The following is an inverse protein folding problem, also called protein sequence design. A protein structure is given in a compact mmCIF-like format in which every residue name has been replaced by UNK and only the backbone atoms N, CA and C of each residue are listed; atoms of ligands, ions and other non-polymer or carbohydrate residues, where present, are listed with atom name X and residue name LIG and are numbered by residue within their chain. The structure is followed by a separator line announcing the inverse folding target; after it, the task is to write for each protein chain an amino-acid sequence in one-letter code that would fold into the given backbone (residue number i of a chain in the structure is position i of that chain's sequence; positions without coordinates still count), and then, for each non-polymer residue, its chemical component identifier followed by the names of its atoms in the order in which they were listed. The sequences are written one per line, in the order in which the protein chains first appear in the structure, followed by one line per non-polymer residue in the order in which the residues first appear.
data_IF_825118393610
#
_entry.id   IF_825118393610
#
_cell.length_a   1.000
_cell.length_b   1.000
_cell.length_c   1.000
_cell.angle_alpha   90.00
_cell.angle_beta   90.00
_cell.angle_gamma   90.00
#
_symmetry.space_group_name_H-M   'P 1'
#
loop_
_entity.id
_entity.type
_entity.pdbx_description
1 polymer ?
#
# COMPACT_ATOMS: atom_id res chain seq x y z
N UNK A 1 16.07 -6.31 17.51
CA UNK A 1 17.48 -6.79 17.86
C UNK A 1 17.94 -7.31 16.36
N UNK A 2 19.29 -7.62 15.93
CA UNK A 2 19.51 -8.00 14.73
C UNK A 2 19.42 -9.26 14.52
N UNK A 3 19.55 -10.03 13.32
CA UNK A 3 19.01 -11.45 12.76
C UNK A 3 20.58 -12.46 13.32
N UNK A 4 20.35 -13.44 13.22
CA UNK A 4 21.24 -14.67 13.11
C UNK A 4 22.14 -14.77 12.26
N UNK A 5 23.29 -15.06 12.50
CA UNK A 5 24.57 -15.46 11.20
C UNK A 5 24.65 -16.87 11.37
N UNK A 6 25.51 -17.67 10.65
CA UNK A 6 25.35 -19.05 10.58
C UNK A 6 26.54 -19.46 10.04
N UNK A 7 27.22 -20.45 11.11
CA UNK A 7 29.05 -21.04 11.13
C UNK A 7 29.57 -21.74 10.00
N UNK A 8 28.55 -22.38 9.20
CA UNK A 8 29.05 -23.87 8.49
C UNK A 8 29.26 -22.67 7.25
N UNK A 9 30.08 -22.95 6.57
CA UNK A 9 30.64 -22.95 5.66
C UNK A 9 30.74 -21.58 4.57
N UNK A 10 31.79 -20.48 4.82
CA UNK A 10 31.75 -19.42 4.46
C UNK A 10 30.13 -18.32 4.94
N UNK A 11 29.69 -18.59 5.93
CA UNK A 11 28.73 -17.64 6.02
C UNK A 11 28.11 -16.76 6.40
N UNK A 12 26.69 -16.55 6.37
CA UNK A 12 26.19 -15.47 6.10
C UNK A 12 26.08 -14.49 6.98
N UNK A 13 25.60 -13.00 6.62
CA UNK A 13 25.86 -11.88 7.99
C UNK A 13 23.90 -11.68 8.22
N UNK A 14 23.41 -11.69 9.40
CA UNK A 14 22.20 -11.43 9.56
C UNK A 14 21.93 -9.60 9.85
N UNK A 15 20.75 -9.85 9.57
CA UNK A 15 20.33 -8.45 9.32
C UNK A 15 20.63 -7.22 10.40
N UNK A 16 20.44 -6.00 10.36
CA UNK A 16 20.69 -5.20 11.90
C UNK A 16 19.46 -5.02 12.32
N UNK A 17 18.70 -4.33 13.44
CA UNK A 17 17.78 -4.33 13.86
C UNK A 17 17.38 -3.19 13.29
N UNK A 18 15.95 -2.05 13.62
CA UNK A 18 15.63 -1.22 13.55
C UNK A 18 15.65 -0.61 14.20
N UNK A 19 15.54 1.11 14.72
CA UNK A 19 15.50 2.13 15.53
C UNK A 19 13.85 2.37 16.13
N UNK A 20 14.03 2.86 17.47
CA UNK A 20 12.54 3.33 17.61
C UNK A 20 12.77 4.71 18.48
N UNK A 21 12.27 5.63 18.12
CA UNK A 21 12.21 6.91 18.83
C UNK A 21 10.29 7.09 19.18
N UNK A 22 10.70 7.94 20.11
CA UNK A 22 9.53 8.40 21.31
C UNK A 22 9.89 9.95 21.47
N UNK A 23 9.25 11.15 20.96
CA UNK A 23 9.41 12.21 21.08
C UNK A 23 8.30 13.26 21.12
N UNK A 24 8.79 14.34 21.70
CA UNK A 24 7.34 15.14 22.26
C UNK A 24 8.47 16.69 21.45
N UNK A 25 8.06 17.57 21.28
CA UNK A 25 8.93 19.04 21.03
C UNK A 25 8.38 20.14 21.01
N UNK A 26 8.39 21.08 21.49
CA UNK A 26 7.63 22.11 21.36
C UNK A 26 6.46 22.44 22.45
N UNK A 27 6.16 23.31 23.00
CA UNK A 27 4.70 23.60 24.38
C UNK A 27 3.65 22.85 23.48
N UNK A 28 3.23 22.12 24.60
CA UNK A 28 1.87 21.61 24.81
C UNK A 28 2.02 20.35 23.99
N UNK A 29 2.79 19.85 23.20
CA UNK A 29 3.29 18.60 22.39
C UNK A 29 3.49 17.49 23.78
N UNK A 30 2.49 16.22 23.30
CA UNK A 30 2.74 15.01 24.03
C UNK A 30 2.79 14.05 23.08
N UNK A 31 3.61 12.71 23.91
CA UNK A 31 4.20 11.70 23.03
C UNK A 31 3.88 10.56 23.77
N UNK A 32 2.95 9.97 23.89
CA UNK A 32 2.04 8.95 24.71
C UNK A 32 2.58 7.49 23.68
N UNK A 33 2.83 6.69 24.32
CA UNK A 33 2.96 5.30 23.11
C UNK A 33 3.77 4.35 23.13
N UNK A 34 3.97 3.53 22.26
CA UNK A 34 4.82 2.16 22.41
C UNK A 34 5.73 2.71 20.89
N UNK A 35 7.00 3.00 20.54
CA UNK A 35 7.75 2.60 20.02
C UNK A 35 8.47 1.46 19.49
N UNK A 36 8.39 0.66 18.45
CA UNK A 36 9.55 -0.76 18.75
C UNK A 36 10.16 -0.95 17.19
N UNK A 37 11.32 -0.55 17.31
CA UNK A 37 11.75 -1.28 15.56
C UNK A 37 11.69 -2.62 15.40
N UNK A 38 11.88 -2.82 13.93
CA UNK A 38 11.92 -4.12 13.51
C UNK A 38 13.17 -4.56 13.73
N UNK A 39 12.76 -6.18 14.15
CA UNK A 39 13.89 -7.10 13.61
C UNK A 39 15.04 -7.33 12.87
N UNK A 40 16.15 -7.46 12.50
CA UNK A 40 16.82 -7.95 11.45
C UNK A 40 16.71 -9.46 10.82
N UNK A 41 16.42 -9.51 9.45
CA UNK A 41 16.24 -10.86 8.88
C UNK A 41 18.04 -11.82 9.41
N UNK A 42 17.28 -12.99 9.59
CA UNK A 42 18.93 -13.94 9.48
C UNK A 42 19.55 -13.94 7.98
N UNK A 43 20.59 -14.16 8.13
CA UNK A 43 22.08 -14.27 7.02
C UNK A 43 21.85 -16.03 6.94
N UNK A 44 21.64 -16.79 6.26
CA UNK A 44 21.87 -18.03 5.68
C UNK A 44 23.38 -18.16 5.20
N UNK A 45 23.41 -19.39 4.95
CA UNK A 45 24.54 -20.05 4.29
C UNK A 45 25.24 -19.21 2.72
N UNK A 46 26.33 -19.73 2.23
CA UNK A 46 27.00 -19.02 0.83
C UNK A 46 27.32 -17.82 1.14
N UNK A 47 27.73 -17.12 2.06
CA UNK A 47 27.69 -15.68 1.88
C UNK A 47 25.83 -14.49 2.11
N UNK A 48 24.52 -15.51 2.33
CA UNK A 48 24.09 -14.85 2.31
C UNK A 48 23.70 -13.56 3.10
N UNK A 49 22.81 -12.72 3.28
CA UNK A 49 22.65 -11.66 3.80
C UNK A 49 21.06 -11.43 4.21
N UNK A 50 20.60 -11.55 5.46
CA UNK A 50 19.40 -11.15 6.38
C UNK A 50 19.41 -9.40 6.07
N UNK A 51 18.02 -8.97 5.41
CA UNK A 51 17.41 -7.43 5.72
C UNK A 51 17.18 -7.07 6.84
N UNK A 52 17.26 -5.66 7.11
CA UNK A 52 17.43 -5.05 8.00
C UNK A 52 16.34 -4.84 8.53
N UNK A 53 16.08 -5.01 10.28
CA UNK A 53 14.71 -4.18 10.26
C UNK A 53 14.33 -2.96 10.04
N UNK A 54 12.85 -2.50 10.05
CA UNK A 54 12.24 -1.18 9.82
C UNK A 54 12.48 -0.51 11.44
N UNK A 55 12.06 1.01 11.06
CA UNK A 55 12.31 2.05 12.03
C UNK A 55 10.71 1.93 12.38
N UNK A 56 10.96 2.21 13.60
CA UNK A 56 9.42 2.72 14.55
C UNK A 56 9.75 4.63 15.65
N UNK A 57 9.35 5.15 14.63
CA UNK A 57 9.02 6.61 15.23
C UNK A 57 7.37 7.03 15.75
N UNK A 58 7.03 7.90 16.74
CA UNK A 58 6.50 8.61 17.60
C UNK A 58 6.71 9.79 17.78
N UNK A 59 6.35 10.82 17.42
CA UNK A 59 6.74 12.39 17.10
C UNK A 59 5.81 13.25 17.15
N UNK A 60 5.52 14.19 18.01
CA UNK A 60 4.48 15.08 18.58
C UNK A 60 5.50 16.45 18.47
N UNK A 61 4.47 17.49 17.61
CA UNK A 61 5.14 19.00 17.32
C UNK A 61 4.85 19.56 17.45
N UNK A 62 5.20 20.89 18.02
CA UNK A 62 4.19 22.37 18.10
C UNK A 62 3.45 22.36 18.66
N UNK A 63 2.83 21.56 19.80
CA UNK A 63 1.33 21.28 20.41
C UNK A 63 0.55 20.26 19.90
N UNK A 64 1.58 19.33 19.13
CA UNK A 64 0.46 18.16 18.65
C UNK A 64 0.45 17.54 19.79
N UNK A 65 -0.55 16.17 19.52
CA UNK A 65 -0.94 15.30 20.61
C UNK A 65 -0.68 13.29 20.23
N UNK A 66 -0.37 12.80 20.49
CA UNK A 66 0.10 11.28 20.20
C UNK A 66 -0.24 10.62 21.05
N UNK A 67 -0.78 9.49 20.99
CA UNK A 67 -1.37 7.80 21.82
C UNK A 67 -1.72 6.92 20.66
N UNK A 68 -0.64 5.86 20.91
CA UNK A 68 -0.63 4.74 19.88
C UNK A 68 0.92 3.95 20.08
N UNK A 69 0.86 2.76 18.84
CA UNK A 69 1.99 2.02 18.70
C UNK A 69 2.89 2.44 17.29
N UNK A 70 4.10 2.64 17.18
CA UNK A 70 4.58 2.61 15.84
C UNK A 70 5.75 1.54 16.06
N UNK A 71 5.54 0.03 14.47
CA UNK A 71 6.02 -1.19 14.81
C UNK A 71 6.69 -1.17 13.38
N UNK A 72 8.46 -0.91 14.02
CA UNK A 72 9.13 -1.24 12.14
C UNK A 72 8.85 -2.62 12.04
N UNK A 73 8.92 -2.77 10.39
CA UNK A 73 8.82 -4.38 10.11
C UNK A 73 10.18 -5.01 10.29
N UNK A 74 9.64 -6.20 10.35
CA UNK A 74 11.10 -7.40 10.16
C UNK A 74 11.80 -7.36 8.68
N UNK A 75 12.71 -7.81 8.68
CA UNK A 75 13.85 -7.55 7.64
C UNK A 75 13.74 -8.98 7.23
N UNK A 76 13.86 -9.24 5.93
CA UNK A 76 13.70 -10.46 5.21
C UNK A 76 14.82 -11.60 5.20
N UNK A 77 14.67 -12.60 4.93
CA UNK A 77 15.82 -13.99 5.64
C UNK A 77 16.71 -13.92 4.24
N UNK A 78 18.01 -14.12 4.17
CA UNK A 78 18.69 -14.07 2.91
C UNK A 78 19.71 -15.35 3.30
N UNK A 79 19.03 -16.56 2.15
CA UNK A 79 19.70 -17.97 2.55
C UNK A 79 20.34 -18.37 0.83
N UNK A 80 21.36 -19.36 1.27
CA UNK A 80 22.50 -20.03 -0.08
C UNK A 80 22.65 -18.93 -0.96
N UNK A 81 23.67 -17.70 -0.74
CA UNK A 81 23.78 -16.72 -1.74
C UNK A 81 22.76 -15.76 -1.67
N UNK A 82 21.06 -15.80 -1.24
CA UNK A 82 20.56 -14.55 -1.67
C UNK A 82 20.42 -13.13 -0.39
N UNK A 83 19.55 -12.65 -0.46
CA UNK A 83 19.32 -11.48 0.03
C UNK A 83 17.93 -11.24 0.31
N UNK A 84 17.90 -10.88 1.84
CA UNK A 84 16.94 -10.29 2.25
C UNK A 84 16.40 -8.71 1.86
N UNK A 85 15.04 -8.32 2.14
CA UNK A 85 14.82 -7.41 1.66
C UNK A 85 14.65 -6.06 3.21
N UNK A 86 14.74 -5.25 3.23
CA UNK A 86 14.67 -4.53 4.27
C UNK A 86 13.04 -4.52 4.87
N UNK A 87 12.58 -4.32 6.00
CA UNK A 87 11.48 -4.30 6.63
C UNK A 87 10.91 -3.00 6.56
N UNK A 88 10.05 -2.17 6.27
CA UNK A 88 9.47 -0.70 6.38
C UNK A 88 9.21 -0.69 7.91
N UNK A 89 9.07 1.28 7.65
CA UNK A 89 8.64 1.91 9.16
C UNK A 89 7.38 1.84 9.29
N UNK A 90 7.33 1.78 10.98
CA UNK A 90 5.93 2.55 11.51
C UNK A 90 6.01 3.81 12.07
N UNK A 91 5.13 4.46 11.55
CA UNK A 91 5.36 6.14 11.91
C UNK A 91 3.98 7.27 12.21
N UNK A 92 4.40 7.83 13.61
CA UNK A 92 3.01 8.27 14.05
C UNK A 92 3.48 9.66 14.41
N UNK A 93 3.09 10.53 13.90
CA UNK A 93 3.29 12.21 13.97
C UNK A 93 2.00 12.97 13.77
N UNK A 94 2.48 13.91 14.99
CA UNK A 94 1.15 14.98 14.93
C UNK A 94 2.20 16.18 14.68
N UNK A 95 1.92 17.49 13.95
CA UNK A 95 2.26 18.41 13.81
C UNK A 95 1.45 19.78 14.02
N UNK A 96 1.72 20.59 14.89
CA UNK A 96 0.95 21.50 15.05
C UNK A 96 -0.14 21.94 16.01
N UNK A 97 -0.65 22.78 16.58
CA UNK A 97 -1.46 23.12 17.36
C UNK A 97 -2.62 22.04 17.41
N UNK A 98 -3.46 21.53 18.30
CA UNK A 98 -4.56 20.66 17.86
C UNK A 98 -4.45 19.84 17.22
N UNK A 99 -3.71 19.32 16.72
CA UNK A 99 -3.22 18.05 15.82
C UNK A 99 -2.85 16.84 16.80
N UNK A 100 -3.99 16.06 16.39
CA UNK A 100 -4.04 14.52 17.13
C UNK A 100 -3.65 13.44 16.24
N UNK A 101 -2.96 12.33 16.95
CA UNK A 101 -2.64 11.01 15.60
C UNK A 101 -2.72 9.95 16.60
N UNK A 102 -3.61 8.85 16.46
CA UNK A 102 -3.53 7.68 17.38
C UNK A 102 -3.91 6.72 16.46
N UNK A 103 -3.46 5.60 17.09
CA UNK A 103 -3.80 3.91 17.07
C UNK A 103 -2.25 3.11 16.42
N UNK A 104 -2.10 2.11 15.77
CA UNK A 104 -1.41 1.27 15.63
C UNK A 104 -0.51 1.52 13.70
N UNK A 105 0.65 2.12 14.05
CA UNK A 105 1.14 1.93 12.71
C UNK A 105 2.31 1.08 12.40
N UNK A 106 2.52 -0.01 11.55
CA UNK A 106 2.93 -1.37 11.52
C UNK A 106 3.72 -1.48 10.10
N UNK A 107 5.54 -1.10 10.34
CA UNK A 107 6.07 -1.46 8.57
C UNK A 107 5.74 -2.72 8.58
N UNK A 108 5.86 -2.79 6.66
CA UNK A 108 5.76 -3.52 6.22
C UNK A 108 7.14 -4.70 6.08
N UNK A 109 7.27 -6.19 6.50
CA UNK A 109 8.03 -7.05 6.52
C UNK A 109 8.87 -7.06 5.26
N UNK A 110 10.55 -7.18 5.20
CA UNK A 110 11.02 -7.37 3.82
C UNK A 110 10.64 -8.64 3.22
N UNK A 111 10.87 -8.93 1.88
CA UNK A 111 10.99 -10.51 1.54
C UNK A 111 12.23 -10.99 1.33
N UNK A 112 12.20 -12.21 1.23
CA UNK A 112 13.15 -13.38 0.97
C UNK A 112 14.19 -13.37 0.38
N UNK A 113 15.45 -13.35 0.33
CA UNK A 113 16.12 -13.61 -0.70
C UNK A 113 16.70 -15.20 -0.67
N UNK A 114 16.52 -15.88 -1.90
CA UNK A 114 17.14 -16.94 -1.75
C UNK A 114 17.83 -17.61 -3.10
N UNK A 115 19.10 -18.22 -3.44
CA UNK A 115 19.50 -18.97 -4.16
C UNK A 115 20.33 -17.27 -5.29
N UNK A 116 20.95 -16.79 -4.43
CA UNK A 116 21.56 -15.52 -5.33
C UNK A 116 20.02 -14.80 -5.38
N UNK A 117 19.26 -14.77 -5.22
CA UNK A 117 17.93 -13.62 -5.43
C UNK A 117 18.08 -13.12 -4.18
N UNK A 118 16.89 -12.05 -4.53
CA UNK A 118 16.87 -10.39 -3.74
C UNK A 118 15.57 -10.47 -3.19
N UNK A 119 15.47 -10.14 -2.16
CA UNK A 119 13.88 -10.43 -1.28
C UNK A 119 13.52 -8.31 -1.89
N UNK A 120 12.46 -8.48 -2.01
CA UNK A 120 11.83 -6.64 -1.89
C UNK A 120 11.32 -6.16 -0.69
N UNK A 121 11.68 -4.77 -0.45
CA UNK A 121 11.21 -4.63 0.46
C UNK A 121 10.01 -4.05 0.71
N UNK A 122 9.55 -4.11 2.38
CA UNK A 122 8.05 -3.87 2.94
C UNK A 122 8.24 -2.51 2.89
N UNK A 123 6.70 -2.26 2.95
CA UNK A 123 6.16 -0.89 2.86
C UNK A 123 6.35 -0.12 3.82
N UNK A 124 6.89 1.01 3.99
CA UNK A 124 6.42 1.72 5.00
C UNK A 124 4.71 1.95 5.51
N UNK A 125 4.63 2.75 6.80
CA UNK A 125 3.13 3.28 7.23
C UNK A 125 3.60 4.61 7.70
N UNK A 126 2.05 5.60 7.50
CA UNK A 126 2.09 6.65 8.48
C UNK A 126 0.62 6.99 9.24
N UNK A 127 0.86 7.20 10.41
CA UNK A 127 -0.51 7.91 11.11
C UNK A 127 0.10 9.16 11.33
N UNK A 128 -0.54 9.97 10.34
CA UNK A 128 -0.15 12.06 10.15
C UNK A 128 -1.03 12.98 10.53
N UNK A 129 -1.27 13.81 11.71
CA UNK A 129 -2.00 14.24 12.22
C UNK A 129 -1.30 15.65 11.79
N UNK A 130 -1.93 17.26 10.90
CA UNK A 130 -1.03 17.97 10.73
C UNK A 130 -2.23 19.12 10.89
N UNK A 131 -1.70 20.64 11.33
CA UNK A 131 -2.40 21.49 11.22
C UNK A 131 -3.69 22.06 12.07
N UNK A 132 -3.95 20.91 13.09
CA UNK A 132 -4.95 20.72 13.61
C UNK A 132 -5.62 20.24 13.11
N UNK A 133 -5.40 19.02 12.48
CA UNK A 133 -6.28 17.61 11.99
C UNK A 133 -5.94 16.43 13.33
N UNK A 134 -7.44 15.77 13.09
CA UNK A 134 -7.26 14.70 14.12
C UNK A 134 -7.10 13.05 13.04
N UNK A 135 -6.25 12.39 12.96
CA UNK A 135 -5.70 10.80 12.75
C UNK A 135 -6.30 10.12 13.37
N UNK A 136 -6.74 8.50 13.42
CA UNK A 136 -6.75 7.93 13.73
C UNK A 136 -7.10 6.24 13.17
N UNK A 137 -6.23 5.46 13.45
CA UNK A 137 -6.82 4.21 12.72
C UNK A 137 -5.50 2.85 12.85
N UNK A 138 -5.32 1.91 11.95
CA UNK A 138 -4.61 0.65 11.75
C UNK A 138 -3.86 1.13 10.71
N UNK A 139 -2.59 0.95 10.24
CA UNK A 139 -2.16 1.21 9.08
C UNK A 139 -1.11 0.25 8.95
N UNK A 140 -0.92 -0.92 8.27
CA UNK A 140 -0.11 -1.72 7.78
C UNK A 140 0.38 -1.83 5.77
N UNK A 141 2.00 -1.48 6.49
CA UNK A 141 2.88 -1.41 4.96
C UNK A 141 3.16 -3.19 4.56
N UNK A 142 2.68 -2.91 3.26
CA UNK A 142 2.65 -4.20 2.10
C UNK A 142 4.13 -5.03 2.33
N UNK A 143 3.99 -6.44 2.45
CA UNK A 143 5.19 -7.05 2.25
C UNK A 143 6.14 -7.07 1.27
N UNK A 144 7.63 -6.80 1.27
CA UNK A 144 7.76 -7.39 0.11
C UNK A 144 8.04 -8.74 -0.56
N UNK A 145 7.74 -8.67 -2.18
CA UNK A 145 8.26 -10.14 -2.25
C UNK A 145 9.26 -10.79 -2.29
N UNK A 146 9.15 -12.23 -2.43
CA UNK A 146 10.38 -12.85 -2.56
C UNK A 146 11.13 -12.83 -3.74
N UNK A 147 12.31 -12.80 -3.44
CA UNK A 147 13.24 -13.46 -4.88
C UNK A 147 14.25 -14.17 -4.74
N UNK A 148 13.98 -15.36 -5.97
CA UNK A 148 14.11 -16.83 -5.85
C UNK A 148 15.49 -16.60 -7.15
N UNK A 149 15.93 -17.86 -7.34
CA UNK A 149 17.37 -18.04 -8.23
C UNK A 149 17.39 -16.89 -9.23
N UNK A 150 18.31 -16.08 -8.67
CA UNK A 150 18.62 -14.83 -9.14
C UNK A 150 17.75 -13.85 -9.26
N UNK A 151 16.20 -14.03 -9.42
CA UNK A 151 14.72 -13.43 -9.38
C UNK A 151 14.91 -12.41 -8.27
N UNK A 152 14.35 -11.12 -8.69
CA UNK A 152 14.30 -9.97 -7.48
C UNK A 152 12.73 -9.41 -7.25
N UNK A 153 12.18 -10.16 -5.88
CA UNK A 153 10.92 -9.59 -5.42
C UNK A 153 10.85 -7.78 -5.53
N UNK A 154 9.20 -7.87 -5.66
CA UNK A 154 9.36 -6.32 -6.04
C UNK A 154 8.48 -6.00 -4.23
N UNK A 155 8.59 -4.96 -4.17
CA UNK A 155 8.57 -3.97 -2.84
C UNK A 155 7.03 -4.06 -2.42
N UNK A 156 7.00 -4.21 -1.07
CA UNK A 156 5.46 -3.50 -0.77
C UNK A 156 5.00 -1.70 -0.75
N UNK A 157 3.68 -2.00 -0.58
CA UNK A 157 3.21 -0.97 -0.60
C UNK A 157 2.89 -0.08 0.30
N UNK A 158 3.27 1.71 0.58
CA UNK A 158 2.81 2.08 1.35
C UNK A 158 1.68 2.18 1.76
N UNK A 159 1.26 2.49 3.41
CA UNK A 159 0.27 2.60 3.51
C UNK A 159 0.05 3.78 4.25
N UNK A 160 -0.69 4.80 4.47
CA UNK A 160 -1.43 6.03 5.31
C UNK A 160 -2.71 6.57 5.84
N UNK A 161 -2.93 6.63 6.88
CA UNK A 161 -3.95 7.29 7.08
C UNK A 161 -3.61 9.29 7.96
N UNK A 162 -4.62 10.06 7.19
CA UNK A 162 -3.86 10.82 7.47
C UNK A 162 -4.52 12.45 7.36
N UNK A 163 -4.96 13.32 8.39
CA UNK A 163 -5.45 14.32 8.29
C UNK A 163 -5.08 15.64 8.29
N UNK A 164 -5.15 16.58 7.83
CA UNK A 164 -4.94 17.70 7.10
C UNK A 164 -5.57 19.14 7.46
N UNK A 165 -5.34 20.35 8.36
CA UNK A 165 -6.01 21.31 8.33
C UNK A 165 -6.68 21.58 9.62
N UNK A 166 -7.48 22.43 10.32
CA UNK A 166 -8.54 22.60 11.34
C UNK A 166 -10.00 21.30 10.65
N UNK A 167 -10.25 20.64 11.76
CA UNK A 167 -11.34 20.07 11.64
C UNK A 167 -11.66 18.77 10.40
N UNK A 168 -10.06 18.81 9.93
CA UNK A 168 -9.59 17.64 8.92
C UNK A 168 -10.16 16.16 9.62
N UNK A 169 -10.38 15.16 9.76
CA UNK A 169 -10.61 14.45 9.73
C UNK A 169 -10.54 12.65 9.19
N UNK A 170 -9.56 11.92 10.14
CA UNK A 170 -9.31 10.59 9.34
C UNK A 170 -9.37 9.51 9.93
N UNK A 171 -10.36 8.10 10.07
CA UNK A 171 -9.97 7.13 10.61
C UNK A 171 -10.22 6.28 9.70
N UNK A 172 -10.02 4.89 10.03
CA UNK A 172 -9.76 3.73 9.65
C UNK A 172 -8.70 2.36 9.12
N UNK A 173 -8.90 1.91 8.33
CA UNK A 173 -7.44 0.68 8.28
C UNK A 173 -7.29 0.94 6.33
N UNK A 174 -5.70 0.82 6.67
CA UNK A 174 -4.78 1.26 5.44
C UNK A 174 -4.17 0.29 5.06
N UNK A 175 -4.14 -0.53 4.13
CA UNK A 175 -3.28 -1.78 3.97
C UNK A 175 -2.14 -1.55 2.23
N UNK A 176 -0.98 -1.42 3.03
CA UNK A 176 -0.18 -1.54 1.28
C UNK A 176 -0.24 -3.00 0.63
N UNK A 177 -0.52 -2.31 -1.16
CA UNK A 177 -0.65 -3.91 -1.22
C UNK A 177 1.10 -4.77 -1.12
N UNK A 178 1.21 -5.87 -1.62
CA UNK A 178 2.29 -6.47 -1.27
C UNK A 178 3.07 -6.66 -2.25
N UNK A 179 4.36 -6.88 -2.65
CA UNK A 179 4.84 -6.79 -3.85
C UNK A 179 5.33 -8.31 -4.23
N UNK A 180 5.44 -8.76 -5.71
CA UNK A 180 4.98 -9.72 -6.23
C UNK A 180 6.83 -10.73 -6.03
N UNK A 181 6.55 -11.94 -6.09
CA UNK A 181 7.28 -12.74 -6.46
C UNK A 181 8.55 -12.68 -7.71
N UNK A 182 10.05 -12.38 -7.77
CA UNK A 182 10.59 -12.78 -8.28
C UNK A 182 11.09 -13.88 -8.40
N UNK A 183 11.54 -14.58 -9.96
CA UNK A 183 11.75 -16.26 -9.81
C UNK A 183 12.93 -16.32 -10.72
N UNK A 184 13.83 -17.04 -11.25
CA UNK A 184 14.44 -17.46 -12.31
C UNK A 184 14.60 -16.74 -13.19
N UNK A 185 15.64 -15.46 -12.74
CA UNK A 185 15.95 -14.53 -13.51
C UNK A 185 15.23 -13.44 -13.43
N UNK A 186 13.62 -13.21 -12.85
CA UNK A 186 12.66 -12.41 -13.55
C UNK A 186 12.25 -11.25 -11.85
N UNK A 187 11.81 -10.38 -12.59
CA UNK A 187 11.62 -9.28 -11.45
C UNK A 187 9.69 -9.27 -10.86
N UNK A 188 9.48 -9.41 -9.77
CA UNK A 188 8.53 -9.39 -9.15
C UNK A 188 7.73 -7.51 -9.41
N UNK A 189 6.33 -7.18 -9.13
CA UNK A 189 5.75 -6.32 -9.32
C UNK A 189 5.89 -5.40 -8.37
N UNK A 190 6.02 -4.40 -7.93
CA UNK A 190 5.71 -3.73 -6.54
C UNK A 190 4.03 -3.99 -6.18
N UNK A 191 3.83 -3.66 -4.85
CA UNK A 191 2.73 -3.73 -4.62
C UNK A 191 2.39 -1.97 -4.00
N UNK A 192 1.22 -1.69 -3.92
CA UNK A 192 0.63 -0.13 -4.65
C UNK A 192 0.70 0.12 -2.76
N UNK A 193 -0.28 1.81 -2.93
CA UNK A 193 -0.10 2.65 -1.91
C UNK A 193 -1.84 2.56 -1.65
N UNK A 194 -2.06 2.33 -0.18
CA UNK A 194 -3.39 2.75 0.15
C UNK A 194 -3.07 4.24 1.00
N UNK A 195 -4.18 5.16 1.01
CA UNK A 195 -4.53 6.18 1.80
C UNK A 195 -5.85 6.46 2.11
N UNK A 196 -6.23 6.56 3.54
CA UNK A 196 -7.48 7.19 3.88
C UNK A 196 -7.16 9.10 4.34
N UNK A 197 -7.72 9.74 3.64
CA UNK A 197 -7.05 11.36 4.15
C UNK A 197 -8.68 12.30 3.92
N UNK A 198 -8.20 13.12 5.50
CA UNK A 198 -9.20 13.96 5.34
C UNK A 198 -8.57 15.51 5.60
N UNK A 199 -9.31 16.36 4.92
CA UNK A 199 -8.45 17.67 4.39
C UNK A 199 -9.38 19.09 4.73
N UNK A 200 -9.07 20.19 5.65
CA UNK A 200 -9.72 20.91 5.83
C UNK A 200 -11.19 20.73 6.65
N UNK A 201 -11.77 20.33 7.66
CA UNK A 201 -12.88 20.20 7.74
C UNK A 201 -13.53 18.78 6.94
N UNK A 202 -13.24 18.23 6.26
CA UNK A 202 -13.86 16.90 4.97
C UNK A 202 -13.11 15.66 6.25
N UNK A 203 -13.98 14.54 6.54
CA UNK A 203 -14.21 13.53 7.69
C UNK A 203 -14.39 12.35 6.32
N UNK A 204 -13.20 11.05 7.23
CA UNK A 204 -13.40 9.83 6.82
C UNK A 204 -13.51 8.94 7.98
N UNK A 205 -14.74 8.49 8.25
CA UNK A 205 -14.90 7.84 9.59
C UNK A 205 -15.26 5.87 8.82
N UNK A 206 -14.14 5.66 9.41
CA UNK A 206 -14.35 3.47 9.32
C UNK A 206 -14.10 3.10 7.98
N UNK A 207 -13.33 4.10 7.59
CA UNK A 207 -13.22 3.44 5.92
C UNK A 207 -11.79 2.28 5.98
N UNK A 208 -12.11 1.78 4.56
CA UNK A 208 -10.99 0.44 4.76
C UNK A 208 -10.16 1.02 3.20
N UNK A 209 -8.81 1.03 3.05
CA UNK A 209 -8.12 1.09 2.07
C UNK A 209 -7.04 0.32 1.77
N UNK A 210 -7.09 -0.66 0.87
CA UNK A 210 -6.15 -1.71 0.29
C UNK A 210 -5.26 -1.42 -0.88
N UNK A 211 -4.21 -1.02 -1.20
CA UNK A 211 -3.58 -1.72 -2.21
C UNK A 211 -3.09 -3.00 -2.87
N UNK A 212 -3.40 -2.25 -4.11
CA UNK A 212 -3.44 -3.76 -5.14
C UNK A 212 -1.86 -4.51 -5.14
N UNK A 213 -1.68 -5.38 -5.04
CA UNK A 213 -0.55 -6.53 -4.94
C UNK A 213 0.09 -6.44 -6.47
N UNK A 214 1.71 -6.46 -6.21
CA UNK A 214 2.39 -6.21 -7.59
C UNK A 214 2.09 -8.12 -8.19
N UNK A 215 2.26 -7.82 -9.23
CA UNK A 215 2.29 -9.43 -9.95
C UNK A 215 3.69 -10.24 -10.04
N UNK A 216 3.54 -11.29 -9.92
CA UNK A 216 5.15 -12.40 -9.83
C UNK A 216 5.67 -12.21 -11.40
N UNK A 217 6.77 -12.05 -11.04
CA UNK A 217 7.89 -12.39 -12.55
C UNK A 217 8.60 -13.39 -12.29
N UNK A 218 8.47 -14.48 -13.18
CA UNK A 218 9.44 -15.99 -13.56
C UNK A 218 9.86 -15.74 -15.02
N UNK A 219 11.22 -15.26 -15.03
CA UNK A 219 12.03 -15.13 -16.17
C UNK A 219 11.45 -13.71 -16.99
N UNK A 220 10.55 -13.21 -16.65
CA UNK A 220 9.48 -11.80 -16.80
C UNK A 220 9.77 -10.72 -15.82
N UNK A 221 8.37 -9.97 -16.23
CA UNK A 221 8.43 -9.07 -15.15
C UNK A 221 7.05 -8.95 -14.90
N UNK A 222 6.90 -8.65 -13.55
CA UNK A 222 5.23 -8.91 -12.77
C UNK A 222 5.31 -7.20 -12.98
N UNK A 223 3.29 -7.05 -13.43
CA UNK A 223 2.65 -5.66 -13.41
C UNK A 223 2.87 -5.05 -11.78
N UNK A 224 2.48 -3.73 -11.67
CA UNK A 224 1.95 -3.28 -10.43
C UNK A 224 0.83 -2.97 -9.88
N UNK A 225 0.47 -3.46 -8.74
CA UNK A 225 -0.65 -3.38 -8.30
C UNK A 225 -1.00 -2.18 -8.29
N UNK A 226 -2.20 -1.75 -8.12
CA UNK A 226 -3.34 -0.24 -8.47
C UNK A 226 -3.53 0.28 -7.04
N UNK A 227 -3.36 1.55 -7.05
CA UNK A 227 -3.97 2.52 -5.83
C UNK A 227 -4.97 2.47 -5.07
N UNK A 228 -5.20 2.57 -3.83
CA UNK A 228 -6.62 2.72 -3.21
C UNK A 228 -6.67 3.37 -2.13
N UNK A 229 -7.71 4.64 -2.87
CA UNK A 229 -7.31 6.15 -1.98
C UNK A 229 -9.27 6.17 -1.54
N UNK A 230 -9.23 6.57 0.26
CA UNK A 230 -10.42 7.30 0.49
C UNK A 230 -9.94 8.65 1.15
N UNK A 231 -11.01 9.74 0.00
CA UNK A 231 -10.55 11.05 0.56
C UNK A 231 -11.77 11.76 0.84
N UNK A 232 -11.68 12.78 1.79
CA UNK A 232 -12.99 13.53 2.13
C UNK A 232 -12.00 15.29 2.53
N UNK A 233 -12.08 16.36 1.71
CA UNK A 233 -12.14 17.42 1.61
C UNK A 233 -13.36 18.85 1.49
N UNK A 234 -12.51 19.44 2.29
CA UNK A 234 -13.57 20.64 2.71
C UNK A 234 -14.02 20.32 3.80
N UNK A 235 -15.31 21.38 4.48
CA UNK A 235 -16.42 21.33 4.78
C UNK A 235 -17.48 20.77 5.33
N UNK A 236 -17.79 20.00 5.41
CA UNK A 236 -19.72 19.00 5.31
C UNK A 236 -19.12 18.05 4.08
N UNK A 237 -17.63 17.84 4.09
CA UNK A 237 -17.33 16.62 3.15
C UNK A 237 -17.39 14.88 4.01
N UNK A 238 -17.86 14.25 3.40
CA UNK A 238 -17.77 12.86 4.14
C UNK A 238 -17.80 11.65 3.43
N UNK A 239 -16.65 10.36 3.99
CA UNK A 239 -16.78 9.62 3.67
C UNK A 239 -16.88 8.64 4.87
N UNK A 240 -18.40 7.73 4.84
CA UNK A 240 -18.56 6.99 5.63
C UNK A 240 -18.47 5.48 5.60
N UNK A 241 -17.73 4.90 6.25
CA UNK A 241 -17.61 2.87 6.09
C UNK A 241 -17.02 3.02 4.28
N UNK A 242 -17.06 3.80 3.54
CA UNK A 242 -16.57 3.18 2.15
C UNK A 242 -14.66 2.64 2.49
N UNK A 243 -15.10 1.33 1.34
CA UNK A 243 -14.04 0.73 1.18
C UNK A 243 -13.44 1.01 -0.56
N UNK A 244 -11.86 0.88 -0.64
CA UNK A 244 -11.11 1.06 -1.86
C UNK A 244 -10.18 -0.15 -1.94
N UNK A 245 -10.56 -0.87 -3.02
CA UNK A 245 -9.61 -2.06 -3.37
C UNK A 245 -8.62 -1.89 -4.85
N UNK A 246 -7.18 -1.35 -4.89
CA UNK A 246 -6.62 -1.30 -6.17
C UNK A 246 -6.60 -2.84 -6.70
N UNK A 247 -6.25 -2.94 -7.77
CA UNK A 247 -6.27 -3.91 -8.93
C UNK A 247 -4.98 -4.26 -8.18
N UNK A 248 -5.00 -5.95 -8.59
CA UNK A 248 -3.36 -6.61 -8.84
C UNK A 248 -2.96 -6.62 -10.32
N UNK A 249 -1.45 -6.69 -9.63
CA UNK A 249 -0.52 -6.53 -11.44
C UNK A 249 -0.62 -7.83 -12.00
N UNK A 250 -0.36 -7.92 -12.91
CA UNK A 250 -0.88 -9.25 -14.17
C UNK A 250 0.70 -9.96 -13.79
N UNK A 251 1.10 -11.24 -13.88
CA UNK A 251 2.12 -11.66 -13.84
C UNK A 251 2.75 -11.79 -15.26
N UNK A 252 4.36 -11.79 -14.85
CA UNK A 252 5.15 -11.70 -16.12
C UNK A 252 6.06 -12.88 -16.26
N UNK A 253 5.89 -13.89 -17.65
CA UNK A 253 6.52 -15.47 -17.74
C UNK A 253 6.92 -14.84 -18.94
N UNK A 254 8.10 -16.13 -18.90
CA UNK A 254 9.31 -16.07 -20.30
C UNK A 254 9.60 -14.98 -20.95
N UNK A 255 10.13 -14.18 -20.52
CA UNK A 255 10.08 -12.59 -20.88
C UNK A 255 9.18 -11.93 -21.20
N UNK A 256 8.13 -12.22 -21.10
CA UNK A 256 6.56 -11.32 -20.79
C UNK A 256 6.52 -10.27 -19.83
N UNK A 257 5.43 -9.25 -20.12
CA UNK A 257 5.35 -7.93 -18.88
C UNK A 257 4.16 -8.21 -18.04
N UNK A 258 3.83 -8.46 -17.39
CA UNK A 258 2.03 -8.10 -16.64
C UNK A 258 1.76 -6.67 -16.83
N UNK A 259 0.23 -6.58 -16.70
CA UNK A 259 -0.12 -5.37 -16.83
C UNK A 259 -0.21 -4.80 -15.37
N UNK A 260 -0.52 -3.57 -15.65
CA UNK A 260 -0.77 -3.02 -14.03
C UNK A 260 -2.27 -3.23 -13.81
N UNK A 261 -2.42 -3.29 -12.43
CA UNK A 261 -3.48 -3.13 -11.33
C UNK A 261 -3.86 -1.53 -11.82
N UNK A 262 -5.24 -1.44 -11.39
CA UNK A 262 -5.27 0.02 -11.51
C UNK A 262 -6.37 0.73 -10.35
N UNK A 263 -6.98 1.95 -10.19
CA UNK A 263 -7.07 2.58 -8.98
C UNK A 263 -8.38 2.08 -8.39
N UNK A 264 -8.70 2.35 -7.38
CA UNK A 264 -9.73 2.48 -6.46
C UNK A 264 -9.65 3.60 -6.34
N UNK A 265 -10.88 4.50 -6.08
CA UNK A 265 -10.71 5.80 -5.37
C UNK A 265 -12.33 6.17 -5.08
N UNK A 266 -12.73 6.58 -3.64
CA UNK A 266 -13.78 7.03 -3.21
C UNK A 266 -13.10 8.89 -2.94
N UNK A 267 -13.62 9.78 -3.46
CA UNK A 267 -14.29 11.14 -2.74
C UNK A 267 -15.37 11.69 -2.44
N UNK A 268 -15.06 12.48 -1.51
CA UNK A 268 -16.03 13.40 -1.02
C UNK A 268 -15.67 15.30 -1.08
N UNK A 269 -15.91 15.57 -1.88
CA UNK A 269 -15.43 17.36 -2.11
C UNK A 269 -16.65 18.19 -1.64
N UNK A 270 -16.14 18.97 -1.21
CA UNK A 270 -17.11 20.70 -0.82
C UNK A 270 -18.20 20.03 -0.57
N UNK A 271 -18.62 19.32 0.06
CA UNK A 271 -19.60 18.94 1.24
C UNK A 271 -20.66 17.28 0.08
N UNK A 272 -19.68 16.84 -0.42
CA UNK A 272 -20.17 15.60 -1.03
C UNK A 272 -20.37 14.97 -0.04
N UNK A 273 -21.07 13.81 -0.12
CA UNK A 273 -21.35 12.41 1.34
C UNK A 273 -20.83 11.11 0.38
N UNK A 274 -20.57 10.29 1.00
CA UNK A 274 -20.37 9.12 0.57
C UNK A 274 -20.22 7.92 1.17
N UNK A 275 -21.14 7.39 1.25
CA UNK A 275 -21.77 5.84 2.58
C UNK A 275 -21.66 4.69 2.03
N UNK A 276 -21.14 3.52 2.96
CA UNK A 276 -21.28 2.49 2.85
C UNK A 276 -20.80 1.83 1.40
N UNK A 277 -19.88 2.78 0.71
CA UNK A 277 -19.72 2.28 -1.14
C UNK A 277 -18.54 1.64 -1.14
N UNK A 278 -18.29 1.14 -2.04
CA UNK A 278 -17.08 0.43 -2.02
C UNK A 278 -16.48 0.11 -3.64
N UNK A 279 -15.66 0.82 -4.02
CA UNK A 279 -14.59 0.76 -5.60
C UNK A 279 -13.38 -0.04 -5.27
N UNK A 280 -12.90 -0.99 -6.61
CA UNK A 280 -12.00 -2.37 -6.86
C UNK A 280 -11.99 -2.01 -8.39
N UNK A 281 -10.31 -1.13 -7.87
CA UNK A 281 -9.73 -1.26 -9.46
C UNK A 281 -9.94 -2.74 -10.37
N UNK A 282 -9.46 -2.67 -11.47
CA UNK A 282 -9.61 -3.83 -11.97
C UNK A 282 -7.79 -4.20 -12.34
N UNK A 283 -7.80 -5.73 -12.41
CA UNK A 283 -6.91 -6.35 -11.91
C UNK A 283 -5.96 -6.48 -13.83
N UNK A 284 -4.53 -6.11 -13.47
CA UNK A 284 -3.48 -6.13 -14.70
C UNK A 284 -3.67 -8.18 -15.32
N UNK A 285 -3.31 -7.87 -16.93
CA UNK A 285 -3.31 -8.85 -17.38
C UNK A 285 -2.00 -9.65 -17.08
N UNK A 286 -2.13 -10.70 -17.75
CA UNK A 286 -0.57 -11.20 -17.90
C UNK A 286 0.28 -11.40 -18.99
N UNK A 287 1.53 -11.29 -18.80
CA UNK A 287 2.41 -11.10 -20.18
C UNK A 287 3.13 -12.80 -20.34
N UNK A 288 2.73 -13.32 -21.44
CA UNK A 288 3.56 -14.62 -21.61
C UNK A 288 3.86 -14.59 -22.58
N UNK A 289 5.19 -14.98 -22.71
CA UNK A 289 6.68 -15.30 -23.49
C UNK A 289 6.54 -14.26 -24.40
N UNK A 290 7.64 -13.71 -23.72
CA UNK A 290 7.34 -12.35 -24.46
C UNK A 290 6.24 -10.89 -24.78
N UNK A 291 4.93 -11.27 -24.23
CA UNK A 291 3.77 -10.76 -24.60
C UNK A 291 3.91 -9.60 -23.58
N UNK A 292 3.31 -8.98 -23.67
CA UNK A 292 2.53 -7.57 -22.65
C UNK A 292 1.19 -7.85 -22.56
N UNK A 293 0.96 -7.60 -20.97
CA UNK A 293 -0.68 -7.71 -19.68
C UNK A 293 -1.16 -6.63 -20.50
N UNK A 294 -2.74 -5.86 -20.36
CA UNK A 294 -3.24 -4.89 -20.40
C UNK A 294 -3.21 -4.53 -19.08
N UNK A 295 -3.66 -3.53 -18.86
CA UNK A 295 -3.83 -2.74 -17.91
C UNK A 295 -5.61 -3.25 -17.20
N UNK A 296 -5.80 -3.33 -16.21
CA UNK A 296 -6.86 -3.36 -14.94
C UNK A 296 -7.46 -1.69 -15.87
N UNK A 297 -8.96 -1.75 -15.71
CA UNK A 297 -9.84 -0.56 -15.45
C UNK A 297 -9.93 0.23 -14.24
N UNK A 298 -10.47 1.55 -13.99
CA UNK A 298 -10.23 1.79 -13.25
C UNK A 298 -11.82 2.04 -12.21
N UNK A 299 -11.76 2.05 -10.96
CA UNK A 299 -12.99 2.70 -10.35
C UNK A 299 -13.07 3.72 -9.25
N UNK A 300 -13.49 4.95 -9.65
CA UNK A 300 -13.74 6.15 -9.19
C UNK A 300 -15.24 6.49 -8.53
N UNK A 301 -15.33 6.67 -7.32
CA UNK A 301 -16.51 7.29 -7.36
C UNK A 301 -16.23 8.67 -6.93
N UNK A 302 -16.96 9.69 -6.89
CA UNK A 302 -16.88 10.97 -6.51
C UNK A 302 -18.38 11.99 -6.36
N UNK A 303 -18.74 12.28 -5.27
CA UNK A 303 -19.74 13.24 -4.74
C UNK A 303 -19.08 14.16 -4.25
N UNK A 304 -19.28 15.08 -5.59
CA UNK A 304 -19.54 16.53 -5.38
C UNK A 304 -20.21 17.77 -4.68
N UNK A 305 -19.94 18.83 -4.30
CA UNK A 305 -20.85 19.49 -3.78
C UNK A 305 -22.40 19.40 -3.61
N UNK A 306 -22.75 18.69 -2.35
CA UNK A 306 -24.03 18.38 -2.33
C UNK A 306 -24.68 17.37 -3.24
N UNK A 307 -23.95 16.38 -3.37
CA UNK A 307 -24.05 15.33 -4.60
C UNK A 307 -23.85 13.94 -3.31
N UNK A 308 -24.53 12.99 -3.32
CA UNK A 308 -24.45 11.89 -2.42
C UNK A 308 -24.58 10.46 -3.17
N UNK A 309 -23.51 9.59 -2.87
CA UNK A 309 -23.77 7.96 -2.73
C UNK A 309 -23.39 7.49 -1.85
N UNK A 310 -24.40 6.19 -1.91
CA UNK A 310 -24.60 5.39 -0.90
C UNK A 310 -24.70 3.79 -1.67
N UNK A 311 -24.30 3.05 -0.54
CA UNK A 311 -24.62 1.84 -0.75
C UNK A 311 -24.26 1.17 -1.97
N UNK A 312 -23.16 1.67 -3.20
CA UNK A 312 -22.71 1.30 -4.27
C UNK A 312 -21.29 0.64 -4.79
N UNK A 313 -21.33 0.05 -5.11
CA UNK A 313 -20.32 -0.85 -5.93
C UNK A 313 -19.92 -0.49 -7.38
N UNK A 314 -18.59 -0.31 -7.30
CA UNK A 314 -18.29 0.04 -8.80
C UNK A 314 -16.61 -1.26 -8.74
N UNK A 315 -16.47 -1.99 -9.86
CA UNK A 315 -15.27 -2.56 -10.58
C UNK A 315 -15.23 -2.16 -11.37
N UNK A 316 -13.41 -1.86 -11.94
CA UNK A 316 -13.10 -1.53 -13.33
C UNK A 316 -12.95 -3.22 -13.52
N UNK A 317 -12.90 -3.30 -15.19
CA UNK A 317 -12.49 -4.66 -15.74
C UNK A 317 -10.77 -5.29 -15.48
N UNK A 318 -10.94 -6.02 -15.63
CA UNK A 318 -9.58 -6.81 -15.97
C UNK A 318 -9.08 -6.16 -17.25
N UNK A 319 -7.52 -6.77 -17.27
CA UNK A 319 -6.76 -6.59 -18.58
C UNK A 319 -6.67 -7.98 -19.30
N UNK A 320 -6.44 -7.57 -20.41
CA UNK A 320 -6.28 -8.88 -21.27
C UNK A 320 -5.01 -8.98 -21.02
N UNK A 321 -4.53 -10.65 -20.98
CA UNK A 321 -3.55 -11.50 -21.36
C UNK A 321 -2.71 -11.28 -22.85
N UNK A 322 -1.35 -10.95 -22.95
CA UNK A 322 -0.71 -10.99 -24.48
C UNK A 322 0.03 -12.08 -24.32
N UNK A 323 0.26 -13.01 -25.18
CA UNK A 323 0.63 -14.09 -25.28
C UNK A 323 1.71 -13.90 -26.69
N UNK A 324 3.50 -14.32 -27.00
CA UNK A 324 4.05 -13.99 -27.75
C UNK A 324 4.25 -12.31 -28.00
N UNK A 325 5.77 -12.55 -28.71
CA UNK A 325 6.81 -11.45 -29.34
C UNK A 325 5.61 -10.16 -30.05
N UNK A 326 5.51 -9.60 -29.13
CA UNK A 326 4.74 -8.19 -30.05
C UNK A 326 2.94 -8.10 -30.08
N UNK A 327 2.46 -9.09 -29.02
CA UNK A 327 1.08 -8.95 -28.51
C UNK A 327 0.74 -8.42 -27.38
N UNK A 328 -0.30 -7.65 -27.14
CA UNK A 328 -0.43 -7.00 -25.92
C UNK A 328 -1.85 -7.24 -25.59
N UNK A 329 -2.14 -7.41 -24.46
CA UNK A 329 -3.81 -7.94 -24.15
C UNK A 329 -4.56 -6.25 -23.98
N UNK A 330 -5.90 -6.67 -24.37
CA UNK A 330 -6.77 -4.88 -24.08
C UNK A 330 -6.32 -4.60 -23.06
N UNK A 331 -6.72 -3.52 -22.79
CA UNK A 331 -7.06 -2.70 -21.30
C UNK A 331 -8.67 -3.01 -20.64
N UNK A 332 -8.80 -2.65 -19.31
CA UNK A 332 -9.72 -2.89 -18.84
C UNK A 332 -11.17 -1.84 -18.96
N UNK A 333 -11.92 -1.89 -18.90
CA UNK A 333 -12.93 -0.71 -18.84
C UNK A 333 -13.19 0.13 -17.43
N UNK A 334 -13.46 1.36 -16.95
CA UNK A 334 -13.59 1.54 -16.06
C UNK A 334 -14.74 1.73 -15.53
N UNK A 335 -15.28 1.93 -14.01
CA UNK A 335 -16.33 1.79 -13.56
C UNK A 335 -16.42 3.36 -12.32
N UNK A 336 -16.86 4.25 -13.03
CA UNK A 336 -16.41 5.73 -12.65
C UNK A 336 -18.17 5.98 -12.51
N UNK A 337 -18.11 6.87 -11.02
CA UNK A 337 -19.38 7.69 -11.02
C UNK A 337 -19.13 8.42 -10.21
N UNK A 338 -19.76 9.71 -10.74
CA UNK A 338 -19.24 11.30 -10.11
C UNK A 338 -21.40 11.52 -10.07
N UNK A 339 -21.48 12.21 -9.12
CA UNK A 339 -22.75 12.50 -8.65
C UNK A 339 -22.65 14.28 -8.48
N UNK A 340 -23.17 14.73 -9.01
CA UNK A 340 -23.49 16.19 -9.02
C UNK A 340 -24.48 16.97 -7.85
N UNK A 341 -24.52 18.03 -7.35
CA UNK A 341 -25.28 18.23 -6.55
C UNK A 341 -26.56 18.81 -7.85
N UNK A 342 -28.07 18.26 -6.73
CA UNK A 342 -28.12 18.01 -5.93
C UNK A 342 -28.69 16.51 -5.60
N UNK A 343 -27.88 15.48 -6.48
CA UNK A 343 -28.11 14.19 -6.68
C UNK A 343 -27.91 13.34 -5.90
N UNK A 344 -28.61 12.50 -5.75
CA UNK A 344 -28.41 11.16 -4.89
C UNK A 344 -28.52 9.98 -5.52
N UNK A 345 -27.18 8.70 -5.39
CA UNK A 345 -27.00 7.80 -6.04
C UNK A 345 -27.47 6.31 -4.80
N UNK A 346 -28.45 5.98 -5.00
CA UNK A 346 -28.71 4.63 -4.20
C UNK A 346 -28.18 3.42 -4.83
N UNK A 347 -27.53 2.75 -4.38
CA UNK A 347 -27.22 0.91 -4.93
C UNK A 347 -26.96 0.31 -6.03
N UNK A 348 -26.03 1.62 -6.73
CA UNK A 348 -25.61 1.62 -7.79
C UNK A 348 -25.07 0.33 -8.25
N UNK A 349 -24.28 -0.71 -8.84
CA UNK A 349 -23.69 -1.26 -9.48
C UNK A 349 -22.89 -0.95 -10.53
N UNK A 350 -21.60 -0.45 -10.72
CA UNK A 350 -20.91 -0.31 -12.00
C UNK A 350 -19.82 -1.10 -12.18
N UNK A 351 -19.80 -1.91 -13.33
CA UNK A 351 -18.33 -3.23 -13.76
C UNK A 351 -17.94 -2.21 -15.17
N UNK A 352 -16.46 -2.64 -15.14
CA UNK A 352 -16.06 -2.13 -16.24
C UNK A 352 -15.84 -3.43 -17.15
N UNK A 353 -15.68 -3.04 -18.59
CA UNK A 353 -15.52 -4.59 -19.42
C UNK A 353 -13.98 -5.07 -19.34
N UNK A 354 -14.32 -6.32 -19.66
CA UNK A 354 -12.48 -6.86 -19.30
C UNK A 354 -12.40 -6.71 -20.90
N UNK A 355 -10.41 -6.26 -20.93
CA UNK A 355 -10.38 -6.72 -21.49
C UNK A 355 -9.64 -7.38 -22.82
N UNK A 356 -9.20 -7.55 -24.12
CA UNK A 356 -9.38 -8.76 -24.38
C UNK A 356 -8.27 -9.47 -24.74
N UNK A 357 -8.05 -10.57 -24.52
CA UNK A 357 -6.67 -11.42 -24.68
C UNK A 357 -6.06 -11.30 -26.34
N UNK A 358 -4.57 -11.07 -25.95
CA UNK A 358 -4.05 -11.38 -27.45
C UNK A 358 -3.51 -12.41 -27.81
N UNK A 359 -3.57 -13.24 -28.49
CA UNK A 359 -2.51 -15.31 -28.12
C UNK A 359 -1.37 -15.08 -29.24
#
# INVERSE_FOLDING_TARGET
AGGAGTTVAAGGAGGSGGNATLAASGVGSSANGTATGGTGGAGGTVGANGGRGGIAIISANGGGTITGTAIGGVGGAGTTGGRGGAGGGGYLVANGAGSSASGTAIGGVGGAGTTGGRGGYGGGTRIGAYSGGTATGTVTGGFGGAGTANGRGGGGGVAIVAAYGAGGYASGIAIGGAGGAGTTNGYGGNGSYAGIRGNSGGTVTGGTATGGDGGAGTNGRGGYGGRATLFASDAGSSVTTGSATGGVGGAGSGGGIGGAGNIAQINALGGGTVISSATNGGDGGNGITDGIGGTGGQSAFTANTGGAITTSTGTGGDGGSGTGAGNAGGNGGAADLTVPPPALVTGAVITGTPGANVP
#
